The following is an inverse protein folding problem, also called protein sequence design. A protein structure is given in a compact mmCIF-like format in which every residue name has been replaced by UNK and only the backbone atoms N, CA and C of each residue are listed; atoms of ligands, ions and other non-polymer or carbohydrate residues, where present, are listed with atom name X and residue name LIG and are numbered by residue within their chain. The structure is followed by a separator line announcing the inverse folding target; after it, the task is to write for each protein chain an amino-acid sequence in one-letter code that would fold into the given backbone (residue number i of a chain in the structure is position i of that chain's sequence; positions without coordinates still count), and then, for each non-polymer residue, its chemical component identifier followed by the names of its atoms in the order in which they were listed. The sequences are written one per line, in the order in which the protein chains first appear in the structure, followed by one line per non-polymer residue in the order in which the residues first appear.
data_IF_282649449388
#
_entry.id   IF_282649449388
#
_cell.length_a   1.000
_cell.length_b   1.000
_cell.length_c   1.000
_cell.angle_alpha   90.00
_cell.angle_beta   90.00
_cell.angle_gamma   90.00
#
_symmetry.space_group_name_H-M   'P 1'
#
loop_
_entity.id
_entity.type
_entity.pdbx_description
1 polymer ?
#
# COMPACT_ATOMS: atom_id res chain seq x y z
N UNK A 1 -11.66 19.26 -17.64
CA UNK A 1 -10.53 20.30 -18.03
C UNK A 1 -10.52 21.65 -17.60
N UNK A 2 -11.49 22.37 -17.75
CA UNK A 2 -12.09 23.85 -17.19
C UNK A 2 -11.14 23.76 -15.97
N UNK A 3 -12.23 23.25 -14.82
CA UNK A 3 -11.58 22.70 -13.72
C UNK A 3 -10.21 22.74 -13.55
N UNK A 4 -9.34 21.94 -13.59
CA UNK A 4 -7.93 21.92 -13.38
C UNK A 4 -7.24 23.18 -13.97
N UNK A 5 -7.88 24.18 -15.35
CA UNK A 5 -7.48 25.07 -15.87
C UNK A 5 -7.53 26.27 -14.54
N UNK A 6 -9.17 26.60 -14.35
CA UNK A 6 -9.37 27.26 -12.50
C UNK A 6 -8.76 27.56 -11.88
N UNK A 7 -7.87 26.03 -11.61
CA UNK A 7 -7.77 25.83 -10.03
C UNK A 7 -6.37 26.10 -10.35
N UNK A 8 -5.32 25.78 -11.16
CA UNK A 8 -3.73 26.29 -11.14
C UNK A 8 -4.06 27.90 -10.95
N UNK A 9 -5.10 28.69 -11.07
CA UNK A 9 -4.49 30.09 -11.70
C UNK A 9 -5.42 30.57 -9.68
N UNK A 10 -5.95 29.86 -9.16
CA UNK A 10 -6.51 30.86 -7.94
C UNK A 10 -5.61 29.94 -6.51
N UNK A 11 -4.41 29.30 -6.91
CA UNK A 11 -3.58 28.87 -5.87
C UNK A 11 -2.53 30.35 -5.41
N UNK A 12 -2.50 31.08 -5.99
CA UNK A 12 -1.42 32.06 -5.69
C UNK A 12 -1.53 33.07 -4.11
N UNK A 13 -2.83 32.08 -3.25
CA UNK A 13 -2.38 32.67 -1.90
C UNK A 13 -1.53 31.33 -1.12
N UNK A 14 -1.22 32.27 -0.14
CA UNK A 14 -0.39 30.94 0.96
C UNK A 14 -0.65 29.89 1.42
N UNK A 15 -1.42 29.46 1.11
CA UNK A 15 -1.85 28.03 1.53
C UNK A 15 -1.19 26.46 0.55
N UNK A 16 -0.51 25.70 1.32
CA UNK A 16 0.42 24.94 0.38
C UNK A 16 -0.67 24.01 -0.08
N UNK A 17 -1.49 23.69 0.72
CA UNK A 17 -2.66 22.47 0.26
C UNK A 17 -4.27 23.39 0.21
N UNK A 18 -4.92 22.70 -0.73
CA UNK A 18 -6.24 22.72 -1.00
C UNK A 18 -6.72 21.47 -1.17
N UNK A 19 -7.79 21.69 -0.11
CA UNK A 19 -8.62 20.07 0.17
C UNK A 19 -9.75 20.27 -0.62
N UNK A 20 -10.42 19.37 -1.41
CA UNK A 20 -11.57 18.83 -1.58
C UNK A 20 -12.30 17.61 -1.53
N UNK A 21 -13.41 18.06 -1.18
CA UNK A 21 -14.63 16.39 -1.01
C UNK A 21 -14.97 16.26 -2.33
N UNK A 22 -14.96 14.97 -3.53
CA UNK A 22 -16.07 14.80 -3.91
C UNK A 22 -16.31 12.88 -3.86
N UNK A 23 -17.38 12.79 -3.90
CA UNK A 23 -17.72 11.59 -3.68
C UNK A 23 -17.69 10.61 -2.61
N UNK A 24 -17.41 11.50 -1.40
CA UNK A 24 -16.72 10.72 0.01
C UNK A 24 -15.37 9.94 -0.16
N UNK A 25 -14.41 11.52 -1.11
CA UNK A 25 -13.48 10.81 -1.08
C UNK A 25 -12.41 12.40 -0.79
N UNK A 26 -11.48 12.76 -0.53
CA UNK A 26 -11.07 13.96 0.23
C UNK A 26 -9.77 13.56 -0.95
N UNK A 27 -9.98 14.92 -2.02
CA UNK A 27 -8.96 15.13 -2.86
C UNK A 27 -7.86 16.29 -2.19
N UNK A 28 -6.42 15.92 -2.20
CA UNK A 28 -5.59 16.46 -1.93
C UNK A 28 -4.43 16.95 -3.79
N UNK A 29 -4.62 18.48 -3.69
CA UNK A 29 -3.96 18.65 -4.96
C UNK A 29 -3.00 19.56 -3.80
N UNK A 30 -1.43 19.45 -4.15
CA UNK A 30 -0.55 19.92 -3.91
C UNK A 30 0.31 20.29 -5.17
N UNK A 31 0.34 21.90 -5.72
CA UNK A 31 1.00 22.53 -6.59
C UNK A 31 2.48 22.29 -5.52
N UNK A 32 3.50 22.36 -6.37
CA UNK A 32 4.92 22.13 -5.62
C UNK A 32 5.93 22.80 -6.07
N UNK A 33 5.85 24.19 -5.24
CA UNK A 33 7.36 24.49 -4.84
C UNK A 33 8.08 23.65 -3.88
N UNK A 34 9.15 23.36 -4.72
CA UNK A 34 10.43 22.58 -3.04
C UNK A 34 10.47 23.36 -1.92
N UNK A 35 10.08 24.81 -1.29
CA UNK A 35 9.88 25.05 -0.21
C UNK A 35 8.62 24.38 0.63
N UNK A 36 7.68 24.06 0.04
CA UNK A 36 6.36 23.66 1.05
C UNK A 36 6.79 22.23 1.35
N UNK A 37 7.82 21.06 0.94
CA UNK A 37 7.80 19.56 1.08
C UNK A 37 7.42 19.17 2.45
N UNK A 38 8.45 19.86 3.68
CA UNK A 38 7.99 19.90 4.95
C UNK A 38 6.39 19.49 5.27
N UNK A 39 5.81 20.97 4.77
CA UNK A 39 4.41 20.71 5.04
C UNK A 39 3.32 19.42 4.69
N UNK A 40 3.59 19.65 3.48
CA UNK A 40 2.76 18.50 2.87
C UNK A 40 3.37 17.04 3.28
N UNK A 41 4.64 16.61 3.78
CA UNK A 41 4.81 15.59 4.75
C UNK A 41 4.12 15.15 6.01
N UNK A 42 3.94 16.43 6.47
CA UNK A 42 3.46 16.67 8.08
C UNK A 42 2.08 16.13 8.15
N UNK A 43 1.05 16.84 6.76
CA UNK A 43 0.26 16.57 6.50
C UNK A 43 -0.37 14.96 6.41
N UNK A 44 0.64 14.63 5.26
CA UNK A 44 0.41 13.47 4.91
C UNK A 44 0.61 12.27 6.47
N UNK A 45 1.60 12.79 7.50
CA UNK A 45 1.54 12.05 8.50
C UNK A 45 0.73 11.91 9.40
N UNK A 46 -0.39 12.84 9.27
CA UNK A 46 -1.21 13.17 9.79
C UNK A 46 -2.68 12.57 9.34
N UNK A 47 -2.39 11.85 8.13
CA UNK A 47 -3.85 11.54 7.25
C UNK A 47 -4.50 10.18 8.08
N UNK A 48 -5.60 10.47 7.97
CA UNK A 48 -6.79 9.42 8.71
C UNK A 48 -6.69 8.32 7.65
N UNK A 49 -6.03 7.12 8.14
CA UNK A 49 -6.15 6.02 7.01
C UNK A 49 -7.50 5.43 7.17
N UNK A 50 -8.70 5.44 7.17
CA UNK A 50 -9.62 5.02 7.09
C UNK A 50 -10.56 6.12 5.95
N UNK A 51 -10.16 6.88 5.62
CA UNK A 51 -10.95 7.64 4.53
C UNK A 51 -9.76 7.72 3.15
N UNK A 52 -10.95 7.51 2.03
CA UNK A 52 -10.21 7.50 0.17
C UNK A 52 -9.74 8.77 0.57
N UNK A 53 -8.61 8.74 0.61
CA UNK A 53 -7.88 10.12 0.07
C UNK A 53 -6.92 9.94 -1.58
N UNK A 54 -7.38 10.93 -2.16
CA UNK A 54 -6.18 10.92 -3.90
C UNK A 54 -5.55 11.80 -3.08
N UNK A 55 -4.19 11.75 -3.11
CA UNK A 55 -3.14 12.93 -3.34
C UNK A 55 -2.96 12.92 -4.80
N UNK A 56 -3.20 14.16 -5.23
CA UNK A 56 -2.07 14.63 -6.27
C UNK A 56 -1.15 15.94 -6.35
N UNK A 57 -0.19 15.53 -6.40
CA UNK A 57 1.36 16.65 -5.99
C UNK A 57 1.61 17.06 -7.99
N UNK A 58 2.06 17.86 -8.35
CA UNK A 58 2.60 18.16 -8.97
C UNK A 58 4.15 19.43 -9.47
N UNK A 59 4.41 18.50 -9.88
CA UNK A 59 6.28 19.37 -10.42
C UNK A 59 5.77 20.31 -11.66
N UNK A 60 5.94 21.59 -11.70
CA UNK A 60 6.16 22.53 -12.30
C UNK A 60 7.46 22.44 -12.65
N UNK A 61 8.51 22.00 -12.21
CA UNK A 61 9.97 22.65 -12.98
C UNK A 61 10.28 21.28 -13.69
N UNK A 62 10.96 20.91 -14.78
CA UNK A 62 11.77 19.97 -15.02
C UNK A 62 12.25 18.78 -13.94
N UNK A 63 11.87 18.10 -13.66
CA UNK A 63 12.40 16.83 -12.33
C UNK A 63 12.51 15.22 -13.39
N UNK A 64 13.16 14.49 -12.97
CA UNK A 64 12.72 13.27 -12.91
C UNK A 64 11.87 12.37 -12.06
N UNK A 65 10.94 11.31 -12.25
CA UNK A 65 10.27 10.70 -11.22
C UNK A 65 11.53 10.29 -10.29
N UNK A 66 12.38 9.40 -10.19
CA UNK A 66 13.41 8.88 -9.62
C UNK A 66 13.98 9.92 -8.74
N UNK A 67 14.20 10.92 -8.88
CA UNK A 67 14.54 12.42 -7.82
C UNK A 67 13.33 12.85 -6.95
N UNK A 68 12.27 12.76 -7.14
CA UNK A 68 10.75 12.80 -6.21
C UNK A 68 10.77 11.14 -5.26
N UNK A 69 10.85 10.27 -6.31
CA UNK A 69 10.89 9.07 -5.55
C UNK A 69 11.74 9.22 -4.12
N UNK A 70 13.33 9.63 -4.70
CA UNK A 70 14.16 9.75 -3.68
C UNK A 70 13.62 10.57 -2.63
N UNK A 71 13.39 12.03 -3.15
CA UNK A 71 12.82 12.61 -1.87
C UNK A 71 11.83 12.20 -1.08
N UNK A 72 10.83 11.16 -1.39
CA UNK A 72 9.91 10.49 -0.36
C UNK A 72 10.68 9.49 0.25
N UNK A 73 11.48 9.00 -0.12
CA UNK A 73 12.46 8.07 0.68
C UNK A 73 12.87 8.54 1.53
N UNK A 74 13.90 9.99 1.05
CA UNK A 74 15.12 10.61 2.24
C UNK A 74 13.92 11.10 3.41
N UNK A 75 12.79 11.44 3.24
CA UNK A 75 11.52 11.77 4.47
C UNK A 75 11.10 10.84 4.96
N UNK A 76 11.34 9.58 4.96
CA UNK A 76 10.90 8.57 5.04
C UNK A 76 8.89 8.68 4.91
N UNK A 77 8.82 8.99 4.10
CA UNK A 77 7.12 8.98 3.50
C UNK A 77 6.56 7.57 3.70
N UNK A 78 5.39 7.74 4.43
CA UNK A 78 4.93 6.25 4.83
C UNK A 78 3.86 6.14 3.59
N UNK A 79 4.29 5.17 3.34
CA UNK A 79 3.17 5.09 1.73
C UNK A 79 2.60 3.17 1.84
N UNK A 80 1.33 3.38 1.62
CA UNK A 80 0.62 2.19 1.71
C UNK A 80 0.25 1.55 0.72
N UNK A 81 0.33 -0.14 0.66
CA UNK A 81 -0.10 -0.38 -0.60
C UNK A 81 -1.42 -0.47 -1.75
N UNK A 82 -2.55 0.18 -0.86
CA UNK A 82 -3.73 0.98 -1.60
C UNK A 82 -3.77 2.30 -1.56
N UNK A 83 -3.06 3.18 -0.90
CA UNK A 83 -2.85 4.76 -1.00
C UNK A 83 -2.99 4.90 -2.91
N UNK A 84 -3.68 6.22 -2.64
CA UNK A 84 -4.14 6.91 -3.85
C UNK A 84 -3.19 7.99 -4.62
N UNK A 85 -1.43 7.87 -4.79
CA UNK A 85 -0.81 8.80 -4.31
C UNK A 85 -0.47 9.10 -6.61
N UNK A 86 -0.67 10.24 -6.79
CA UNK A 86 -0.16 10.27 -8.09
C UNK A 86 0.61 11.74 -8.23
N UNK A 87 1.47 12.20 -8.94
CA UNK A 87 2.50 12.84 -8.80
C UNK A 87 2.37 13.24 -10.49
N UNK A 88 2.45 14.41 -10.70
CA UNK A 88 2.27 15.35 -12.15
C UNK A 88 3.31 15.68 -12.25
N UNK A 89 4.43 15.62 -13.76
CA UNK A 89 5.73 16.04 -13.81
C UNK A 89 5.56 16.24 -15.20
N UNK A 90 5.58 18.49 -15.13
CA UNK A 90 5.89 19.23 -16.44
C UNK A 90 7.42 18.65 -17.09
N UNK A 91 7.28 18.01 -18.56
CA UNK A 91 8.43 18.51 -19.13
C UNK A 91 8.62 19.43 -20.01
N UNK A 92 7.95 20.73 -20.33
CA UNK A 92 7.08 21.66 -20.81
C UNK A 92 6.63 21.28 -21.85
N UNK A 93 6.18 20.08 -22.20
CA UNK A 93 4.98 19.58 -23.71
C UNK A 93 4.05 18.47 -23.03
N UNK A 94 4.32 18.33 -21.53
CA UNK A 94 3.50 16.98 -21.37
C UNK A 94 3.51 17.23 -20.16
N UNK A 95 2.64 16.82 -19.32
CA UNK A 95 2.61 16.42 -17.80
C UNK A 95 2.32 14.86 -17.97
N UNK A 96 3.34 14.23 -17.52
CA UNK A 96 2.80 12.89 -17.27
C UNK A 96 2.45 12.90 -15.45
N UNK A 97 1.85 11.71 -15.76
CA UNK A 97 1.24 11.18 -14.15
C UNK A 97 1.75 10.12 -13.64
N UNK A 98 2.26 10.14 -12.59
CA UNK A 98 2.77 8.76 -12.06
C UNK A 98 2.06 8.23 -10.96
N UNK A 99 1.79 7.13 -10.58
CA UNK A 99 1.40 6.78 -9.20
C UNK A 99 2.64 6.20 -8.66
N UNK A 100 2.09 6.26 -6.93
CA UNK A 100 3.24 5.64 -6.40
C UNK A 100 2.66 5.20 -5.47
N UNK A 101 3.31 4.00 -4.98
CA UNK A 101 2.67 2.61 -3.47
C UNK A 101 3.85 2.38 -3.09
N UNK A 102 4.05 1.62 -2.02
CA UNK A 102 4.31 0.65 -1.34
C UNK A 102 4.54 -0.54 -1.13
N UNK A 103 5.49 -1.66 -1.41
CA UNK A 103 4.13 -3.09 -1.35
C UNK A 103 4.24 -3.35 0.11
N UNK A 104 5.15 -3.21 0.90
CA UNK A 104 5.44 -3.08 2.63
C UNK A 104 5.69 -1.77 2.98
N UNK A 105 6.03 -1.53 4.35
CA UNK A 105 6.66 -0.94 5.34
C UNK A 105 8.39 -0.10 4.68
N UNK A 106 8.68 -1.72 4.70
CA UNK A 106 10.38 -1.63 4.37
C UNK A 106 10.48 -1.63 3.33
N UNK A 107 9.51 -2.01 1.99
CA UNK A 107 10.25 -1.94 0.52
C UNK A 107 10.24 -0.51 0.15
N UNK A 108 10.90 -0.39 -1.13
CA UNK A 108 11.01 0.83 -1.49
C UNK A 108 9.64 1.48 -2.55
N UNK A 109 9.56 3.00 -2.40
CA UNK A 109 8.84 3.31 -3.39
C UNK A 109 8.72 2.55 -4.63
N UNK A 110 7.09 2.15 -5.69
CA UNK A 110 7.42 1.66 -6.13
C UNK A 110 6.47 2.81 -7.48
N UNK A 111 6.83 3.05 -8.62
CA UNK A 111 6.34 3.78 -9.24
C UNK A 111 5.85 3.59 -11.02
N UNK A 112 4.77 4.35 -11.22
CA UNK A 112 4.27 3.59 -12.53
C UNK A 112 3.44 4.71 -13.42
N UNK A 113 4.12 5.14 -14.60
CA UNK A 113 3.42 5.82 -15.79
C UNK A 113 1.91 5.22 -15.70
N UNK A 114 0.96 6.11 -15.49
CA UNK A 114 -0.63 5.84 -15.31
C UNK A 114 -0.98 6.84 -16.65
N UNK A 115 -0.64 7.76 -17.04
CA UNK A 115 -1.02 8.68 -18.22
C UNK A 115 -0.29 9.55 -18.30
N UNK A 116 -0.45 10.49 -19.51
CA UNK A 116 -0.15 12.25 -19.73
C UNK A 116 -1.36 13.16 -20.27
N UNK A 117 -1.26 14.16 -20.12
CA UNK A 117 -1.65 15.42 -20.38
C UNK A 117 -1.25 16.19 -21.33
N UNK A 118 -1.76 17.34 -22.19
CA UNK A 118 -1.16 18.29 -22.76
C UNK A 118 -1.90 19.32 -23.21
N UNK A 119 -1.98 20.19 -23.39
CA UNK A 119 -2.67 21.61 -23.65
C UNK A 119 -3.43 21.23 -25.13
N UNK A 120 -2.96 20.79 -25.98
CA UNK A 120 -3.20 20.11 -27.42
C UNK A 120 -3.99 18.40 -27.55
N UNK A 121 -3.81 17.88 -26.47
CA UNK A 121 -4.47 16.82 -26.72
C UNK A 121 -4.87 16.48 -24.93
N UNK A 122 -6.40 15.88 -25.35
CA UNK A 122 -6.87 15.49 -24.24
C UNK A 122 -5.98 14.65 -23.12
N UNK A 123 -6.58 14.49 -21.75
CA UNK A 123 -5.97 13.20 -20.46
C UNK A 123 -6.02 11.72 -21.87
N UNK A 124 -4.51 11.39 -21.30
CA UNK A 124 -4.45 10.00 -21.85
C UNK A 124 -4.34 8.86 -20.78
N UNK A 125 -5.40 8.14 -20.35
CA UNK A 125 -4.72 7.21 -18.70
C UNK A 125 -4.77 6.05 -19.42
N UNK A 126 -4.24 4.89 -18.45
CA UNK A 126 -4.13 3.78 -18.93
C UNK A 126 -5.40 3.21 -18.46
N UNK A 127 -5.68 1.97 -19.64
CA UNK A 127 -7.08 1.03 -19.35
C UNK A 127 -6.75 0.46 -18.48
N UNK A 128 -5.52 0.07 -17.34
CA UNK A 128 -5.71 -0.54 -16.26
C UNK A 128 -5.91 -0.54 -15.07
N UNK A 129 -6.82 -1.28 -14.30
CA UNK A 129 -7.55 -0.96 -12.64
C UNK A 129 -6.24 -0.79 -12.17
N UNK A 130 -6.17 0.05 -10.94
CA UNK A 130 -5.12 -0.22 -10.12
C UNK A 130 -4.26 -1.40 -9.42
N UNK A 131 -5.37 -2.22 -9.39
CA UNK A 131 -4.86 -3.53 -8.74
C UNK A 131 -3.92 -4.33 -9.87
N UNK A 132 -4.73 -4.25 -11.74
CA UNK A 132 -3.75 -4.77 -12.28
C UNK A 132 -2.19 -4.39 -12.40
N UNK A 133 -2.04 -3.36 -12.18
CA UNK A 133 -0.84 -2.33 -12.22
C UNK A 133 0.35 -2.80 -11.40
N UNK A 134 -0.79 -3.01 -10.17
CA UNK A 134 0.38 -3.26 -8.68
C UNK A 134 0.33 -4.96 -8.68
N UNK A 135 0.12 -5.60 -9.25
CA UNK A 135 -0.27 -7.25 -9.39
C UNK A 135 1.16 -7.89 -9.11
N UNK A 136 1.84 -7.21 -9.24
CA UNK A 136 3.15 -7.83 -9.36
C UNK A 136 3.83 -7.34 -7.75
N UNK A 137 4.09 -8.25 -6.89
CA UNK A 137 4.91 -7.70 -5.90
C UNK A 137 5.90 -7.61 -5.45
N UNK A 138 6.64 -8.25 -6.33
CA UNK A 138 8.73 -7.91 -6.88
C UNK A 138 9.22 -8.77 -5.81
N UNK A 139 8.89 -10.01 -5.95
CA UNK A 139 9.21 -10.93 -4.83
C UNK A 139 9.64 -10.45 -2.92
N UNK A 140 8.45 -9.32 -2.67
CA UNK A 140 8.22 -9.14 -1.47
C UNK A 140 8.35 -10.59 -0.54
N UNK A 141 8.63 -10.27 0.62
CA UNK A 141 8.62 -11.47 1.46
C UNK A 141 7.58 -11.16 2.75
N UNK A 142 5.98 -12.23 2.67
CA UNK A 142 5.13 -11.77 3.47
C UNK A 142 5.46 -13.03 4.77
N UNK A 143 5.09 -12.59 6.55
CA UNK A 143 5.27 -13.70 7.17
C UNK A 143 4.13 -14.00 7.61
N UNK A 144 3.79 -14.82 7.81
CA UNK A 144 2.31 -15.68 7.64
C UNK A 144 2.03 -16.46 8.71
N UNK A 145 1.19 -16.48 9.10
CA UNK A 145 0.70 -17.36 10.56
C UNK A 145 -0.85 -18.47 10.31
N UNK A 146 -0.54 -19.68 11.00
CA UNK A 146 -1.52 -20.18 10.72
C UNK A 146 -1.39 -21.16 11.85
N UNK A 147 -2.47 -22.13 12.38
CA UNK A 147 -2.81 -23.17 12.98
C UNK A 147 -3.51 -24.64 12.41
N UNK A 148 -2.90 -25.42 12.76
CA UNK A 148 -3.59 -26.59 12.84
C UNK A 148 -5.36 -26.64 12.85
N UNK A 149 -6.08 -26.43 11.94
CA UNK A 149 -7.39 -26.53 12.47
C UNK A 149 -7.93 -28.12 11.94
N UNK A 150 -7.56 -28.36 10.43
CA UNK A 150 -7.88 -28.92 10.51
C UNK A 150 -6.88 -30.02 9.26
N UNK A 151 -6.29 -30.99 9.30
CA UNK A 151 -5.13 -31.45 8.41
C UNK A 151 -5.04 -31.45 7.13
N UNK A 152 -6.14 -31.86 6.68
CA UNK A 152 -6.73 -32.02 5.02
C UNK A 152 -6.78 -30.40 4.88
N UNK A 153 -6.72 -29.19 5.74
CA UNK A 153 -6.58 -27.66 5.27
C UNK A 153 -5.09 -27.21 5.52
N UNK A 154 -4.51 -27.97 6.74
CA UNK A 154 -3.26 -27.56 7.13
C UNK A 154 -2.65 -28.65 7.91
N UNK A 155 -1.38 -28.80 7.14
CA UNK A 155 -0.34 -29.99 8.40
C UNK A 155 0.89 -29.45 8.57
N UNK A 156 0.84 -28.70 10.15
CA UNK A 156 1.96 -28.55 10.48
C UNK A 156 3.82 -29.27 10.85
N UNK A 157 4.71 -29.32 10.61
CA UNK A 157 5.19 -30.22 10.86
C UNK A 157 6.80 -29.68 11.37
N UNK A 158 7.15 -29.56 12.41
CA UNK A 158 8.53 -29.38 13.04
C UNK A 158 9.32 -30.29 12.00
N UNK A 159 10.68 -29.92 10.93
CA UNK A 159 11.80 -30.33 10.35
C UNK A 159 12.82 -30.56 11.43
N UNK A 160 12.82 -31.79 12.02
CA UNK A 160 14.45 -31.69 13.15
C UNK A 160 15.40 -31.31 12.37
N UNK A 161 15.65 -31.73 11.77
CA UNK A 161 16.89 -31.08 11.02
C UNK A 161 17.47 -29.37 10.86
N UNK A 162 16.29 -29.03 10.22
CA UNK A 162 16.56 -27.47 9.54
C UNK A 162 16.20 -26.80 10.63
N UNK A 163 14.97 -27.35 11.33
CA UNK A 163 14.59 -26.16 12.58
C UNK A 163 13.70 -25.54 11.94
N UNK A 164 13.01 -25.79 10.67
CA UNK A 164 11.90 -24.80 10.13
C UNK A 164 10.85 -25.47 10.01
N UNK A 165 9.12 -24.85 10.60
CA UNK A 165 8.26 -25.44 9.96
C UNK A 165 7.76 -26.00 8.43
N UNK A 166 7.65 -27.05 7.96
CA UNK A 166 6.82 -27.91 6.52
C UNK A 166 5.55 -27.62 7.34
N UNK A 167 4.87 -26.90 6.38
CA UNK A 167 3.40 -27.15 6.10
C UNK A 167 2.60 -27.04 5.06
N UNK A 168 1.90 -28.25 5.08
CA UNK A 168 0.60 -28.56 3.84
C UNK A 168 -0.20 -28.29 3.72
N UNK A 169 -1.08 -28.78 2.67
CA UNK A 169 -2.27 -29.02 2.75
C UNK A 169 -3.31 -27.98 1.50
N UNK A 170 -4.43 -28.07 1.41
CA UNK A 170 -4.66 -26.54 0.69
C UNK A 170 -4.95 -25.45 1.13
N UNK A 171 -4.52 -24.69 1.78
CA UNK A 171 -4.44 -24.11 2.22
C UNK A 171 -3.09 -23.03 1.92
N UNK A 172 -2.06 -24.08 1.99
CA UNK A 172 -0.67 -23.56 1.37
C UNK A 172 -0.57 -23.85 -0.20
N UNK A 173 -1.28 -25.06 -0.92
CA UNK A 173 -1.32 -24.95 -2.37
C UNK A 173 -1.70 -23.52 -2.81
N UNK A 174 -3.44 -22.96 -1.88
CA UNK A 174 -3.33 -21.65 -2.34
C UNK A 174 -2.77 -20.24 -2.30
N UNK A 175 -1.88 -20.17 -0.77
CA UNK A 175 -1.05 -19.14 -0.91
C UNK A 175 0.24 -19.48 -1.81
N UNK A 176 0.37 -20.92 -2.13
CA UNK A 176 1.67 -21.14 -3.67
C UNK A 176 0.78 -20.37 -4.45
N UNK A 177 -0.17 -20.88 -5.02
CA UNK A 177 -0.66 -20.13 -6.36
C UNK A 177 -0.74 -18.54 -6.14
N UNK A 178 -1.24 -17.95 -4.65
CA UNK A 178 -1.21 -16.38 -5.06
C UNK A 178 0.68 -15.89 -5.13
N UNK A 179 1.31 -16.47 -4.56
CA UNK A 179 2.80 -16.75 -4.45
C UNK A 179 3.30 -16.24 -6.20
N UNK A 180 3.09 -17.31 -6.50
CA UNK A 180 3.44 -17.51 -8.21
C UNK A 180 2.66 -16.44 -8.95
N UNK A 181 1.54 -16.39 -8.49
CA UNK A 181 0.61 -15.08 -9.56
C UNK A 181 0.83 -14.06 -9.45
N UNK A 182 0.87 -13.42 -8.25
CA UNK A 182 1.68 -11.96 -7.78
C UNK A 182 3.23 -11.97 -7.48
N UNK A 183 3.89 -12.65 -7.88
CA UNK A 183 5.11 -12.44 -7.58
C UNK A 183 5.70 -12.26 -6.31
N UNK A 184 5.56 -13.09 -5.27
CA UNK A 184 5.86 -13.00 -3.78
C UNK A 184 6.58 -13.94 -3.28
N UNK A 185 7.35 -14.06 -2.37
CA UNK A 185 7.77 -15.15 -1.05
C UNK A 185 7.05 -15.18 0.06
N UNK A 186 7.24 -15.80 0.95
CA UNK A 186 6.66 -16.25 2.42
C UNK A 186 7.14 -17.15 3.05
N UNK A 187 7.53 -16.99 4.43
CA UNK A 187 7.57 -17.84 5.64
C UNK A 187 6.20 -18.13 5.98
N UNK A 188 5.76 -19.31 6.55
CA UNK A 188 4.67 -19.24 7.31
C UNK A 188 4.35 -20.39 8.23
N UNK A 189 4.54 -19.77 9.66
CA UNK A 189 4.65 -20.55 11.06
C UNK A 189 3.41 -20.11 12.35
N UNK A 190 3.31 -21.34 12.74
CA UNK A 190 2.44 -21.26 13.99
C UNK A 190 2.62 -20.01 14.76
N UNK A 191 1.53 -19.67 15.59
CA UNK A 191 1.77 -19.06 16.59
C UNK A 191 2.56 -19.64 17.96
N UNK A 192 3.87 -18.73 18.61
CA UNK A 192 4.30 -19.34 19.70
C UNK A 192 3.69 -20.82 21.09
N UNK A 193 2.65 -19.64 21.41
CA UNK A 193 1.41 -20.22 22.01
C UNK A 193 0.57 -21.29 21.77
N UNK A 194 0.34 -21.59 20.15
CA UNK A 194 -0.86 -22.30 19.61
C UNK A 194 -1.71 -21.92 19.80
N UNK A 195 -2.27 -20.61 19.89
CA UNK A 195 -3.56 -20.41 20.15
C UNK A 195 -3.94 -19.30 18.90
N UNK A 196 -5.46 -19.26 18.70
CA UNK A 196 -6.26 -18.19 17.59
C UNK A 196 -6.60 -17.22 18.11
N UNK A 197 -6.30 -16.72 19.44
CA UNK A 197 -6.23 -15.71 20.29
C UNK A 197 -7.45 -15.30 20.48
N UNK A 198 -7.78 -14.67 22.00
CA UNK A 198 -8.22 -13.89 23.04
C UNK A 198 -8.17 -13.10 23.48
N UNK A 199 -9.51 -12.33 23.52
CA UNK A 199 -8.61 -11.50 24.60
C UNK A 199 -8.65 -11.32 25.89
N UNK A 200 -7.35 -10.93 26.46
CA UNK A 200 -7.02 -11.18 27.90
C UNK A 200 -7.75 -10.24 28.84
N UNK A 201 -7.91 -10.34 30.08
CA UNK A 201 -8.22 -9.36 31.59
C UNK A 201 -7.59 -8.49 30.96
N UNK A 202 -6.14 -8.16 30.85
CA UNK A 202 -5.94 -6.37 30.63
C UNK A 202 -5.74 -5.99 29.02
N UNK A 203 -6.63 -6.27 28.56
CA UNK A 203 -7.43 -6.35 26.74
C UNK A 203 -6.21 -6.28 26.37
N UNK A 204 -5.30 -7.18 25.96
CA UNK A 204 -4.19 -7.75 25.09
C UNK A 204 -5.01 -8.98 24.59
N UNK A 205 -4.41 -9.19 23.17
CA UNK A 205 -4.70 -10.56 22.88
C UNK A 205 -3.27 -11.34 22.42
N UNK A 206 -3.58 -12.70 22.72
CA UNK A 206 -3.02 -13.50 22.91
C UNK A 206 -2.81 -14.60 21.27
N UNK A 207 -2.11 -15.59 21.06
CA UNK A 207 -2.33 -15.90 19.62
C UNK A 207 -1.75 -15.68 18.48
N UNK A 208 -2.84 -15.80 17.18
CA UNK A 208 -2.82 -15.14 16.29
C UNK A 208 -3.19 -13.77 15.96
N UNK A 209 -3.78 -13.58 16.83
CA UNK A 209 -4.69 -11.88 16.70
C UNK A 209 -3.60 -11.28 17.31
N UNK A 210 -2.83 -11.31 18.37
CA UNK A 210 -1.75 -10.66 19.19
C UNK A 210 -0.59 -10.37 17.96
N UNK A 211 -0.02 -11.64 17.05
CA UNK A 211 0.96 -11.40 15.74
C UNK A 211 0.49 -10.52 14.87
N UNK A 212 -0.88 -10.45 14.75
CA UNK A 212 -1.21 -9.50 13.21
C UNK A 212 -1.16 -8.28 13.96
N UNK A 213 -2.26 -8.15 15.35
CA UNK A 213 -2.46 -6.81 15.80
C UNK A 213 -0.90 -5.65 16.35
N UNK A 214 0.14 -6.88 16.06
CA UNK A 214 1.75 -6.16 16.71
C UNK A 214 2.31 -5.47 15.62
N UNK A 215 1.76 -6.26 14.55
CA UNK A 215 2.74 -6.55 12.78
C UNK A 215 3.97 -7.04 12.95
N UNK A 216 3.90 -8.59 13.82
CA UNK A 216 4.59 -9.48 13.65
C UNK A 216 4.81 -10.37 12.84
N UNK A 217 3.24 -10.24 12.16
CA UNK A 217 3.12 -11.11 10.82
C UNK A 217 2.35 -10.29 9.79
N UNK A 218 2.39 -10.52 8.61
CA UNK A 218 1.52 -9.73 7.92
C UNK A 218 0.15 -10.20 7.51
N UNK A 219 -0.06 -11.83 7.61
CA UNK A 219 -1.23 -12.55 7.14
C UNK A 219 -1.44 -13.46 8.68
N UNK A 220 -2.77 -13.23 8.72
CA UNK A 220 -2.94 -14.67 9.88
C UNK A 220 -4.45 -15.20 9.26
N UNK A 221 -4.16 -16.64 9.22
CA UNK A 221 -5.37 -17.46 8.36
C UNK A 221 -6.46 -17.38 9.44
N UNK A 222 -7.40 -17.00 9.54
CA UNK A 222 -8.71 -17.21 11.00
C UNK A 222 -9.67 -17.86 10.11
N UNK A 223 -10.19 -19.43 10.59
CA UNK A 223 -11.11 -20.09 10.34
C UNK A 223 -11.90 -20.49 11.55
N UNK A 224 -12.75 -19.85 11.65
CA UNK A 224 -13.48 -20.62 12.92
C UNK A 224 -15.21 -20.27 12.82
N UNK A 225 -15.27 -22.00 11.76
CA UNK A 225 -16.76 -22.23 11.66
C UNK A 225 -17.27 -22.90 13.18
N UNK A 226 -17.90 -21.99 13.82
CA UNK A 226 -18.89 -22.10 14.20
C UNK A 226 -20.17 -22.25 13.54
N UNK A 227 -20.66 -24.06 13.41
CA UNK A 227 -21.61 -24.29 13.18
C UNK A 227 -22.12 -24.96 15.04
N UNK A 228 -23.05 -23.77 15.30
CA UNK A 228 -24.07 -24.05 16.09
C UNK A 228 -25.27 -24.98 15.70
N UNK A 229 -25.31 -26.04 15.94
CA UNK A 229 -26.91 -26.77 15.57
C UNK A 229 -27.91 -26.24 16.43
#
# INVERSE_FOLDING_TARGET
MQLFRNYILEVNGNSATCEFTWDNMDLHFVPFPQDHLEHVMNCWKQRKRNYKELWLIYYEDETSIENVVEIFEDKNATMDFDDDVVIGINDGSFIYLWELYRIGPESPIQFIQIGQWSPNKELQLTTKTKWDRRRNLKQHHFKLTTLVDNPTISKIELNPFTKKYDVKGSFVDLIDLFADTLNFTYTLEPPPDNAWGGKQEDGTWNGMMNLVQNQLVDIGKLYKYQFTL
#
